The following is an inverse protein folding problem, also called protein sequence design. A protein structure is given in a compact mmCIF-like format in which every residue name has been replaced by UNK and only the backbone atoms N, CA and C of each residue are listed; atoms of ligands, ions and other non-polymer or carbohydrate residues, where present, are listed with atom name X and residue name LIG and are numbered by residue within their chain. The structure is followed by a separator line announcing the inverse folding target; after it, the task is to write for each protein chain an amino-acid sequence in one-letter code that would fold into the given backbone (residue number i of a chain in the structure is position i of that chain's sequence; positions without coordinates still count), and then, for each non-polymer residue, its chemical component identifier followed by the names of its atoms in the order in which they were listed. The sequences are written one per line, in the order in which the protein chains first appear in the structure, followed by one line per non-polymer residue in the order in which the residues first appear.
data_IF_819332359953
#
_entry.id   IF_819332359953
#
_cell.length_a   1.000
_cell.length_b   1.000
_cell.length_c   1.000
_cell.angle_alpha   90.00
_cell.angle_beta   90.00
_cell.angle_gamma   90.00
#
_symmetry.space_group_name_H-M   'P 1'
#
loop_
_entity.id
_entity.type
_entity.pdbx_description
1 polymer ?
#
# COMPACT_ATOMS: atom_id res chain seq x y z
N UNK A 1 -21.44 29.56 -18.63
CA UNK A 1 -22.67 29.70 -19.56
C UNK A 1 -21.74 30.68 -21.32
N UNK A 2 -23.15 30.90 -21.70
CA UNK A 2 -22.93 32.50 -22.86
C UNK A 2 -22.41 33.95 -22.99
N UNK A 3 -22.87 34.40 -21.50
CA UNK A 3 -23.16 35.24 -21.35
C UNK A 3 -22.17 36.17 -21.34
N UNK A 4 -20.92 35.86 -21.01
CA UNK A 4 -19.85 37.22 -20.93
C UNK A 4 -18.93 36.20 -22.08
N UNK A 5 -18.42 37.18 -23.05
CA UNK A 5 -17.24 37.17 -24.15
C UNK A 5 -16.04 37.11 -23.87
N UNK A 6 -15.93 38.36 -22.97
CA UNK A 6 -14.76 38.62 -22.20
C UNK A 6 -14.04 38.13 -20.68
N UNK A 7 -13.12 37.67 -20.85
CA UNK A 7 -12.83 37.10 -19.65
C UNK A 7 -11.65 37.81 -19.13
N UNK A 8 -11.57 38.13 -17.19
CA UNK A 8 -10.17 38.64 -17.14
C UNK A 8 -9.17 38.12 -16.59
N UNK A 9 -7.77 38.06 -17.16
CA UNK A 9 -6.45 37.02 -16.55
C UNK A 9 -6.87 36.71 -15.37
N UNK A 10 -6.00 35.66 -14.92
CA UNK A 10 -5.55 35.38 -13.29
C UNK A 10 -4.91 36.94 -12.85
N UNK A 11 -3.99 37.36 -12.92
CA UNK A 11 -3.22 38.16 -12.84
C UNK A 11 -4.53 39.31 -11.76
N UNK A 12 -5.23 39.63 -12.93
CA UNK A 12 -6.33 40.77 -13.14
C UNK A 12 -7.57 40.22 -11.80
N UNK A 13 -7.60 39.03 -12.11
CA UNK A 13 -8.79 38.81 -11.48
C UNK A 13 -8.80 38.64 -9.90
N UNK A 14 -7.64 38.02 -9.87
CA UNK A 14 -7.14 37.26 -7.99
C UNK A 14 -7.08 38.52 -7.19
N UNK A 15 -6.20 39.41 -7.40
CA UNK A 15 -6.00 40.75 -6.30
C UNK A 15 -7.97 41.22 -6.11
N UNK A 16 -8.66 41.33 -7.31
CA UNK A 16 -9.80 41.89 -6.82
C UNK A 16 -10.71 40.86 -6.34
N UNK A 17 -10.84 39.81 -6.37
CA UNK A 17 -11.97 38.71 -5.70
C UNK A 17 -11.08 38.40 -4.23
N UNK A 18 -9.82 38.29 -4.06
CA UNK A 18 -9.35 38.08 -2.42
C UNK A 18 -9.81 39.46 -1.87
N UNK A 19 -9.47 40.59 -2.53
CA UNK A 19 -9.81 41.90 -1.30
C UNK A 19 -11.43 41.82 -0.87
N UNK A 20 -12.45 41.81 -2.12
CA UNK A 20 -13.82 41.74 -2.14
C UNK A 20 -14.37 40.79 -0.99
N UNK A 21 -13.60 39.39 -0.78
CA UNK A 21 -13.69 38.14 -0.14
C UNK A 21 -13.23 38.23 1.03
N UNK A 22 -13.17 39.28 1.80
CA UNK A 22 -12.06 39.57 2.91
C UNK A 22 -10.83 38.24 3.59
N UNK A 23 -10.46 37.98 1.56
CA UNK A 23 -9.06 37.54 2.41
C UNK A 23 -8.02 38.18 3.01
N UNK A 24 -7.34 37.91 4.02
CA UNK A 24 -6.52 38.50 4.66
C UNK A 24 -5.09 38.06 4.35
N UNK A 25 -4.72 36.59 4.08
CA UNK A 25 -3.59 36.72 3.51
C UNK A 25 -3.95 35.46 2.35
N UNK A 26 -3.12 35.68 1.17
CA UNK A 26 -3.06 34.50 0.20
C UNK A 26 -1.56 34.01 0.28
N UNK A 27 -2.22 32.47 0.46
CA UNK A 27 -1.00 31.32 0.48
C UNK A 27 -1.12 31.29 -1.03
N UNK A 28 0.25 31.55 -1.25
CA UNK A 28 0.57 30.86 -3.10
C UNK A 28 1.92 30.34 -2.93
N UNK A 29 2.62 29.71 -3.95
CA UNK A 29 3.66 28.94 -4.45
C UNK A 29 4.84 29.94 -4.94
N UNK A 30 5.76 29.72 -4.29
CA UNK A 30 7.08 30.72 -4.75
C UNK A 30 7.13 30.95 -6.37
N UNK A 31 6.60 30.01 -6.95
CA UNK A 31 6.34 30.74 -8.99
C UNK A 31 5.62 32.02 -8.91
N UNK A 32 4.66 32.03 -8.51
CA UNK A 32 4.25 33.79 -8.44
C UNK A 32 4.64 34.96 -7.91
N UNK A 33 6.19 34.82 -7.87
CA UNK A 33 6.91 35.73 -6.89
C UNK A 33 6.67 36.73 -7.41
N UNK A 34 7.57 36.34 -9.23
CA UNK A 34 7.28 38.14 -10.01
C UNK A 34 5.95 38.95 -10.18
N UNK A 35 5.14 38.18 -9.73
CA UNK A 35 3.70 38.15 -9.64
C UNK A 35 3.31 39.19 -8.62
N UNK A 36 4.04 39.43 -7.50
CA UNK A 36 3.66 40.09 -6.07
C UNK A 36 3.22 41.28 -6.66
N UNK A 37 4.39 41.92 -7.16
CA UNK A 37 4.23 43.39 -7.35
C UNK A 37 2.93 43.67 -8.36
N UNK A 38 2.24 43.05 -9.81
CA UNK A 38 1.40 43.08 -10.29
C UNK A 38 -0.04 43.14 -9.27
N UNK A 39 0.36 41.89 -8.76
CA UNK A 39 -1.15 41.83 -7.67
C UNK A 39 -1.04 43.02 -6.40
N UNK A 40 -0.11 44.04 -6.13
CA UNK A 40 -0.17 45.10 -5.63
C UNK A 40 -1.08 45.84 -6.28
N UNK A 41 0.18 46.40 -6.98
CA UNK A 41 -0.23 47.44 -8.19
C UNK A 41 -1.76 47.30 -8.65
N UNK A 42 -2.69 46.39 -8.57
CA UNK A 42 -3.75 46.25 -8.98
C UNK A 42 -5.01 46.65 -7.81
N UNK A 43 -4.38 45.76 -6.41
CA UNK A 43 -4.88 46.30 -5.45
C UNK A 43 -5.00 48.25 -5.16
N UNK A 44 -4.00 48.89 -5.35
CA UNK A 44 -3.71 50.30 -5.17
C UNK A 44 -4.73 51.03 -5.98
N UNK A 45 -4.18 50.10 -7.84
CA UNK A 45 -4.68 51.29 -8.43
C UNK A 45 -6.41 51.36 -8.40
N UNK A 46 -6.90 50.23 -7.88
CA UNK A 46 -8.73 49.99 -8.01
C UNK A 46 -9.22 50.70 -6.46
N UNK A 47 -8.30 50.89 -5.80
CA UNK A 47 -8.81 51.53 -3.83
C UNK A 47 -9.29 50.32 -3.13
N UNK A 48 -8.76 49.31 -3.44
CA UNK A 48 -9.07 47.73 -2.84
C UNK A 48 -8.40 47.59 -1.75
N UNK A 49 -8.53 46.88 -0.93
CA UNK A 49 -8.40 46.43 0.54
C UNK A 49 -6.99 45.84 0.00
N UNK A 50 -5.60 45.95 1.26
CA UNK A 50 -4.32 45.47 0.79
C UNK A 50 -4.53 43.97 1.27
N UNK A 51 -3.92 42.91 0.13
CA UNK A 51 -4.08 41.38 0.60
C UNK A 51 -2.75 41.14 0.93
N UNK A 52 -2.19 40.17 2.11
CA UNK A 52 -1.24 39.79 2.35
C UNK A 52 -0.65 38.70 1.48
N UNK A 53 0.54 38.57 1.10
CA UNK A 53 0.54 37.51 -0.17
C UNK A 53 1.99 36.84 1.13
N UNK A 54 1.98 35.32 1.05
CA UNK A 54 2.74 34.51 2.01
C UNK A 54 3.12 33.57 0.63
N UNK A 55 4.14 33.30 0.35
CA UNK A 55 4.64 32.38 -0.67
C UNK A 55 5.39 31.06 -0.15
N UNK A 56 4.98 29.59 0.07
CA UNK A 56 5.82 28.72 0.03
C UNK A 56 5.72 28.16 -0.93
N UNK A 57 7.39 26.93 -0.53
CA UNK A 57 7.35 26.19 -2.01
C UNK A 57 6.40 25.15 -2.41
N UNK A 58 6.38 24.35 -3.26
CA UNK A 58 5.67 23.65 -3.91
C UNK A 58 6.29 22.17 -3.39
N UNK A 59 5.27 21.10 -3.10
CA UNK A 59 5.78 20.04 -3.05
C UNK A 59 6.36 19.70 -4.40
N UNK A 60 7.19 18.32 -3.83
CA UNK A 60 7.87 17.43 -4.98
C UNK A 60 8.12 16.20 -4.65
N UNK A 61 8.00 15.13 -5.43
CA UNK A 61 8.08 13.39 -5.00
C UNK A 61 8.90 12.79 -6.01
N UNK A 62 10.24 12.58 -5.43
CA UNK A 62 10.92 11.59 -6.28
C UNK A 62 10.36 10.73 -7.16
N UNK A 63 10.63 10.04 -8.76
CA UNK A 63 9.98 9.11 -9.20
C UNK A 63 8.88 9.30 -9.79
N UNK A 64 8.17 10.54 -9.86
CA UNK A 64 6.94 10.77 -10.06
C UNK A 64 6.88 12.32 -10.55
N UNK A 65 5.48 12.34 -11.11
CA UNK A 65 5.34 13.76 -12.02
C UNK A 65 3.91 14.62 -11.16
N UNK A 66 4.16 15.30 -10.84
CA UNK A 66 3.11 16.30 -10.56
C UNK A 66 2.37 17.63 -11.38
N UNK A 67 3.10 17.88 -12.69
CA UNK A 67 2.52 18.32 -13.74
C UNK A 67 1.49 17.97 -14.21
N UNK A 68 -0.28 18.76 -14.03
CA UNK A 68 -1.36 18.43 -14.78
C UNK A 68 -1.15 18.01 -16.20
N UNK A 69 -0.38 18.86 -16.98
CA UNK A 69 0.11 17.93 -18.00
C UNK A 69 0.72 16.39 -18.40
N UNK A 70 1.70 16.84 -17.72
CA UNK A 70 2.65 15.18 -17.87
C UNK A 70 1.57 14.09 -17.17
N UNK A 71 0.80 14.08 -15.95
CA UNK A 71 -0.16 13.58 -15.83
C UNK A 71 -1.16 12.96 -16.89
N UNK A 72 -2.24 14.06 -17.59
CA UNK A 72 -2.66 14.02 -18.54
C UNK A 72 -1.88 13.17 -19.96
N UNK A 73 -1.03 13.16 -19.97
CA UNK A 73 -0.48 12.48 -21.00
C UNK A 73 -0.42 11.16 -20.53
N UNK A 74 -0.23 10.77 -19.20
CA UNK A 74 -0.12 9.25 -18.68
C UNK A 74 -1.44 8.61 -19.05
N UNK A 75 -2.31 9.47 -18.59
CA UNK A 75 -4.13 9.05 -18.97
C UNK A 75 -4.47 8.87 -20.05
N UNK A 76 -4.09 9.75 -21.11
CA UNK A 76 -4.26 9.86 -22.88
C UNK A 76 -3.42 8.96 -23.56
N UNK A 77 -1.97 8.68 -22.72
CA UNK A 77 -1.47 7.52 -23.94
C UNK A 77 -2.03 5.85 -22.91
N UNK A 78 -2.70 5.75 -21.98
CA UNK A 78 -3.14 4.80 -21.39
C UNK A 78 -2.77 3.98 -20.76
N UNK A 79 -1.68 4.54 -20.21
CA UNK A 79 -0.14 4.17 -19.47
C UNK A 79 -0.68 3.77 -18.06
N UNK A 80 -2.10 4.58 -17.38
CA UNK A 80 -2.97 3.78 -16.14
C UNK A 80 -4.13 3.93 -16.51
N UNK A 81 -4.91 3.53 -15.61
CA UNK A 81 -6.25 3.12 -16.01
C UNK A 81 -7.24 5.10 -15.86
N UNK A 82 -6.58 5.80 -14.96
CA UNK A 82 -7.39 7.64 -14.97
C UNK A 82 -6.66 7.73 -14.20
N UNK A 83 -7.62 8.82 -13.29
CA UNK A 83 -7.03 9.62 -12.66
C UNK A 83 -6.76 9.76 -10.64
N UNK A 84 -7.47 8.26 -10.66
CA UNK A 84 -7.44 7.62 -9.76
C UNK A 84 -7.12 6.11 -9.83
N UNK A 85 -6.00 6.27 -10.68
CA UNK A 85 -4.75 5.13 -10.60
C UNK A 85 -3.52 4.92 -9.58
N UNK A 86 -4.14 3.40 -8.72
CA UNK A 86 -3.21 4.04 -7.77
C UNK A 86 -1.25 4.00 -7.57
N UNK A 87 -1.26 4.18 -8.50
CA UNK A 87 0.21 4.71 -8.93
C UNK A 87 0.12 6.01 -9.32
N UNK A 88 -0.95 7.56 -9.26
CA UNK A 88 -0.57 8.35 -9.44
C UNK A 88 -0.39 9.22 -8.10
N UNK A 89 -0.17 10.11 -8.33
CA UNK A 89 0.50 10.85 -6.75
C UNK A 89 -0.89 11.97 -6.68
N UNK A 90 -2.07 11.44 -7.43
CA UNK A 90 -2.73 12.20 -6.82
C UNK A 90 -3.88 11.50 -5.38
N UNK A 91 -4.59 12.65 -5.07
CA UNK A 91 -5.40 12.60 -3.50
C UNK A 91 -6.34 11.01 -3.60
N UNK A 92 -7.06 10.97 -4.97
CA UNK A 92 -7.05 9.72 -5.45
C UNK A 92 -6.59 8.27 -5.42
N UNK A 93 -5.63 8.73 -6.47
CA UNK A 93 -4.82 7.37 -6.32
C UNK A 93 -3.72 7.02 -5.28
N UNK A 94 -3.09 8.16 -4.63
CA UNK A 94 -2.87 7.78 -3.40
C UNK A 94 -3.48 6.25 -1.90
N UNK A 95 -5.14 7.51 -2.12
CA UNK A 95 -6.20 6.91 -1.52
C UNK A 95 -6.65 5.80 -1.72
N UNK A 96 -6.52 5.25 -3.06
CA UNK A 96 -6.79 4.03 -3.53
C UNK A 96 -6.06 2.69 -3.48
N UNK A 97 -4.44 3.53 -3.51
CA UNK A 97 -3.44 2.90 -3.13
C UNK A 97 -3.73 2.37 -0.91
N UNK A 98 -4.47 3.08 -0.32
CA UNK A 98 -4.59 2.34 0.97
C UNK A 98 -3.93 3.43 1.99
N UNK A 99 -3.89 4.77 1.30
CA UNK A 99 -3.29 5.67 2.41
C UNK A 99 -4.34 5.90 3.38
N UNK A 100 -4.39 6.08 4.21
CA UNK A 100 -4.82 6.45 5.41
C UNK A 100 -5.05 8.57 5.45
N UNK A 101 -6.26 8.91 5.93
CA UNK A 101 -6.40 10.18 5.19
C UNK A 101 -6.13 11.25 6.55
N UNK A 102 -6.12 10.28 7.59
CA UNK A 102 -5.13 10.80 9.45
C UNK A 102 -4.01 10.82 9.09
N UNK A 103 -3.02 9.78 8.83
CA UNK A 103 -1.31 9.41 8.07
C UNK A 103 -1.88 10.92 7.27
N UNK A 104 -2.18 10.89 6.19
CA UNK A 104 -1.83 11.98 4.93
C UNK A 104 -1.76 13.55 6.13
N UNK A 105 -2.58 13.92 6.78
CA UNK A 105 -2.36 15.23 7.22
C UNK A 105 -1.40 15.21 8.31
N UNK A 106 -0.76 14.01 8.59
CA UNK A 106 0.00 14.26 9.70
C UNK A 106 1.20 14.17 9.21
N UNK A 107 1.15 13.67 8.06
CA UNK A 107 2.74 13.89 6.92
C UNK A 107 2.97 15.36 6.37
N UNK A 108 1.42 16.10 5.92
CA UNK A 108 1.60 17.26 5.33
C UNK A 108 2.03 18.52 6.82
N UNK A 109 1.48 18.04 7.77
CA UNK A 109 1.98 18.95 8.97
C UNK A 109 3.25 18.56 9.76
N UNK A 110 3.74 17.68 9.49
CA UNK A 110 5.14 17.34 9.58
C UNK A 110 6.43 17.99 8.48
N UNK A 111 5.53 18.39 7.26
CA UNK A 111 6.59 18.75 6.42
C UNK A 111 6.39 20.60 6.75
N UNK A 112 5.50 21.01 6.68
CA UNK A 112 5.24 22.24 7.17
C UNK A 112 5.12 23.06 5.74
N UNK A 113 5.26 24.69 6.18
CA UNK A 113 5.40 25.15 5.09
C UNK A 113 6.90 25.97 4.76
N UNK A 114 7.65 25.46 3.86
CA UNK A 114 9.10 26.27 3.55
C UNK A 114 8.93 26.74 2.31
N UNK A 115 10.01 27.73 1.80
CA UNK A 115 10.25 28.61 0.85
C UNK A 115 11.10 27.80 -0.26
N UNK A 116 11.89 26.58 0.89
CA UNK A 116 12.83 26.08 0.27
C UNK A 116 12.22 24.93 -0.94
N UNK A 117 12.47 24.50 -1.87
CA UNK A 117 12.14 23.70 -2.75
C UNK A 117 12.83 22.29 -2.30
N UNK A 118 12.30 20.95 -2.17
CA UNK A 118 12.22 19.77 -1.34
C UNK A 118 11.48 18.47 -2.03
N UNK A 119 12.40 17.77 -2.52
CA UNK A 119 12.11 16.56 -3.04
C UNK A 119 11.90 15.46 -2.15
N UNK A 120 10.75 15.29 -2.17
CA UNK A 120 10.48 14.41 -1.05
C UNK A 120 10.40 12.84 -1.33
N UNK A 121 10.85 12.14 -0.48
CA UNK A 121 11.45 10.20 -1.06
C UNK A 121 9.72 9.86 -0.35
N UNK A 122 9.48 9.29 -1.02
CA UNK A 122 8.17 8.09 -0.86
C UNK A 122 8.35 7.40 0.65
N UNK A 123 9.55 6.65 1.38
CA UNK A 123 9.58 6.14 1.81
C UNK A 123 9.01 6.52 3.47
N UNK A 124 9.27 7.87 3.93
CA UNK A 124 8.81 8.76 4.85
C UNK A 124 7.49 8.69 4.48
N UNK A 125 6.93 8.74 3.81
CA UNK A 125 5.16 9.01 3.53
C UNK A 125 4.53 7.85 3.38
N UNK A 126 5.05 6.60 3.39
CA UNK A 126 4.67 5.11 3.20
C UNK A 126 4.60 5.08 5.01
N UNK A 127 6.28 5.23 5.41
CA UNK A 127 6.26 4.64 6.55
C UNK A 127 5.23 5.30 8.09
N UNK A 128 4.76 6.52 7.14
CA UNK A 128 3.57 7.61 8.33
C UNK A 128 2.85 6.62 8.27
N UNK A 129 2.11 6.22 6.75
CA UNK A 129 0.84 5.70 6.66
C UNK A 129 0.41 4.19 7.47
N UNK A 130 2.13 3.48 7.36
CA UNK A 130 2.14 2.65 8.42
C UNK A 130 1.73 2.52 9.72
N UNK A 131 2.37 3.54 10.06
CA UNK A 131 1.74 3.64 11.77
C UNK A 131 0.71 3.96 12.26
N UNK A 132 -0.41 4.51 11.19
CA UNK A 132 -2.11 4.53 11.21
C UNK A 132 -2.57 3.34 11.13
N UNK A 133 -2.19 2.37 9.72
CA UNK A 133 -2.39 1.57 9.48
C UNK A 133 -2.42 -0.12 10.14
N UNK A 134 -1.41 -0.10 11.10
CA UNK A 134 -0.59 -1.25 12.03
C UNK A 134 -1.60 -0.91 13.51
N UNK A 135 -2.12 0.01 13.92
CA UNK A 135 -3.41 0.41 15.14
C UNK A 135 -4.54 -0.61 14.56
N UNK A 136 -4.80 -0.41 13.56
CA UNK A 136 -6.44 -0.89 13.13
C UNK A 136 -6.45 -2.28 11.94
N UNK A 137 -5.06 -2.60 11.27
CA UNK A 137 -5.00 -3.38 10.32
C UNK A 137 -5.86 -4.86 10.50
N UNK A 138 -6.54 -5.62 10.25
CA UNK A 138 -6.99 -7.06 10.53
C UNK A 138 -5.85 -8.17 10.18
N UNK A 139 -5.22 -8.93 10.57
CA UNK A 139 -4.62 -9.84 10.52
C UNK A 139 -5.25 -11.21 9.66
N UNK A 140 -4.58 -11.28 8.62
CA UNK A 140 -5.11 -12.67 7.05
C UNK A 140 -3.70 -13.38 7.16
N UNK A 141 -3.88 -14.65 5.97
CA UNK A 141 -2.97 -14.97 5.83
C UNK A 141 -3.11 -15.38 4.28
N UNK A 142 -2.33 -15.95 3.26
CA UNK A 142 -2.43 -15.48 2.04
C UNK A 142 -0.86 -16.47 1.64
N UNK A 143 -1.06 -17.39 0.91
CA UNK A 143 0.10 -18.17 0.28
C UNK A 143 -0.09 -17.73 -1.46
N UNK A 144 0.92 -17.55 -1.91
CA UNK A 144 1.48 -18.49 -3.64
C UNK A 144 0.52 -19.28 -4.04
N UNK A 145 -0.02 -18.86 -4.82
CA UNK A 145 -0.39 -20.13 -5.54
C UNK A 145 -0.22 -20.90 -6.69
N UNK A 146 1.26 -20.81 -6.96
CA UNK A 146 1.98 -21.08 -8.01
C UNK A 146 2.89 -21.30 -7.63
N UNK A 147 4.05 -20.54 -6.09
CA UNK A 147 5.13 -20.54 -6.04
C UNK A 147 4.62 -21.38 -3.98
N UNK A 148 4.21 -22.53 -3.77
CA UNK A 148 3.95 -22.88 -2.81
C UNK A 148 4.38 -24.42 -2.79
N UNK A 149 4.57 -24.58 -1.31
CA UNK A 149 4.34 -26.17 -0.72
C UNK A 149 3.73 -26.48 -0.45
N UNK A 150 3.22 -27.88 0.05
CA UNK A 150 2.37 -28.77 0.81
C UNK A 150 3.10 -29.52 2.07
N UNK A 151 2.40 -28.85 2.92
CA UNK A 151 2.83 -29.21 4.41
C UNK A 151 2.11 -30.38 4.88
N UNK A 152 2.15 -31.53 5.14
CA UNK A 152 1.62 -32.74 5.55
C UNK A 152 2.06 -32.94 7.61
N UNK A 153 0.05 -32.93 8.27
CA UNK A 153 0.93 -32.95 9.66
C UNK A 153 0.71 -34.47 9.60
N UNK A 154 1.56 -35.77 9.85
CA UNK A 154 1.15 -36.46 10.10
C UNK A 154 -0.01 -37.19 11.54
N UNK A 155 0.14 -36.51 12.60
CA UNK A 155 -0.55 -36.74 13.74
C UNK A 155 -1.79 -35.93 13.81
N UNK A 156 -2.08 -35.26 13.01
CA UNK A 156 -3.42 -34.37 12.94
C UNK A 156 -4.45 -34.98 13.19
N UNK A 157 -5.41 -36.39 13.61
CA UNK A 157 -6.41 -37.12 13.91
C UNK A 157 -5.97 -36.99 15.38
N UNK A 158 -4.51 -37.19 16.01
CA UNK A 158 -4.89 -37.31 17.62
C UNK A 158 -4.44 -35.88 18.43
N UNK A 159 -4.78 -34.62 17.54
CA UNK A 159 -5.02 -33.55 18.13
C UNK A 159 -6.22 -33.57 18.63
N UNK A 160 -6.79 -33.53 19.92
CA UNK A 160 -7.54 -33.40 20.95
C UNK A 160 -8.68 -31.45 20.43
N UNK A 161 -9.81 -32.20 20.00
CA UNK A 161 -10.37 -30.74 19.86
C UNK A 161 -10.22 -29.87 18.68
N UNK A 162 -9.78 -30.64 17.60
CA UNK A 162 -9.40 -30.55 16.33
C UNK A 162 -11.06 -30.40 15.74
N UNK A 163 -12.12 -29.63 16.06
CA UNK A 163 -13.19 -29.24 15.45
C UNK A 163 -11.85 -28.26 14.56
N UNK A 164 -12.90 -28.56 12.88
CA UNK A 164 -11.60 -28.03 11.64
C UNK A 164 -11.52 -26.35 11.71
N UNK A 165 -11.48 -25.90 13.16
CA UNK A 165 -11.61 -24.61 12.67
C UNK A 165 -11.07 -23.68 14.51
N UNK A 166 -9.88 -22.94 14.35
CA UNK A 166 -9.27 -22.44 15.87
C UNK A 166 -9.62 -21.07 15.79
N UNK A 167 -9.93 -20.39 16.78
CA UNK A 167 -10.60 -19.01 16.80
C UNK A 167 -9.10 -18.37 16.99
N UNK A 168 -8.96 -17.09 16.19
CA UNK A 168 -7.96 -16.42 16.75
C UNK A 168 -8.18 -14.61 16.32
N UNK A 169 -7.26 -14.08 16.99
CA UNK A 169 -7.46 -13.05 17.18
C UNK A 169 -7.19 -12.03 16.04
N UNK A 170 -8.13 -11.45 15.26
CA UNK A 170 -7.70 -10.33 14.42
C UNK A 170 -6.77 -9.48 14.22
N UNK A 171 -6.48 -9.13 15.73
CA UNK A 171 -5.57 -8.19 15.73
C UNK A 171 -4.80 -8.21 16.76
N UNK A 172 -3.01 -8.58 16.97
CA UNK A 172 -2.98 -9.24 18.17
C UNK A 172 -2.48 -8.08 19.18
N UNK A 173 -2.99 -7.09 19.50
CA UNK A 173 -2.62 -6.03 20.47
C UNK A 173 -3.88 -5.39 20.61
N UNK A 174 -4.87 -5.75 20.09
CA UNK A 174 -6.23 -5.03 19.88
C UNK A 174 -7.68 -5.41 20.65
N UNK A 175 -8.00 -6.57 20.89
CA UNK A 175 -9.23 -7.70 21.22
C UNK A 175 -10.42 -7.05 21.04
N UNK A 176 -11.04 -5.73 20.90
CA UNK A 176 -11.76 -5.43 20.25
C UNK A 176 -12.39 -5.45 19.25
N UNK A 177 -10.96 -5.30 18.45
CA UNK A 177 -11.43 -5.77 16.83
C UNK A 177 -11.85 -6.86 16.40
N UNK A 178 -11.80 -8.15 17.71
CA UNK A 178 -12.43 -9.30 17.54
C UNK A 178 -12.02 -10.73 16.87
N UNK A 179 -12.15 -11.55 17.08
CA UNK A 179 -11.69 -13.28 16.36
C UNK A 179 -12.20 -13.48 14.67
N UNK A 180 -11.57 -14.58 14.51
CA UNK A 180 -11.66 -14.84 13.71
C UNK A 180 -11.70 -16.30 13.50
N UNK A 181 -12.66 -17.40 12.95
CA UNK A 181 -12.26 -18.69 12.56
C UNK A 181 -10.76 -18.96 11.70
N UNK A 182 -10.10 -19.82 12.28
CA UNK A 182 -9.31 -20.21 11.42
C UNK A 182 -8.71 -21.55 10.99
N UNK A 183 -8.98 -22.11 9.55
CA UNK A 183 -9.21 -23.67 9.25
C UNK A 183 -7.90 -24.63 9.59
N UNK A 184 -8.38 -25.68 10.45
CA UNK A 184 -6.97 -26.37 10.56
C UNK A 184 -7.22 -27.45 9.71
N UNK A 185 -6.05 -28.32 8.82
CA UNK A 185 -6.28 -29.05 7.83
C UNK A 185 -5.00 -29.88 7.84
N UNK A 186 -5.08 -31.12 7.82
CA UNK A 186 -3.85 -32.44 7.80
C UNK A 186 -2.97 -31.85 6.48
N UNK A 187 -3.34 -31.56 5.91
CA UNK A 187 -2.31 -30.91 4.55
C UNK A 187 -2.46 -28.75 4.90
N UNK A 188 -1.66 -28.20 5.27
CA UNK A 188 -1.58 -26.99 4.29
C UNK A 188 -0.63 -27.05 3.58
N UNK A 189 -0.64 -25.67 3.00
CA UNK A 189 -0.08 -24.80 2.10
C UNK A 189 1.00 -23.68 2.64
N UNK A 190 2.67 -23.76 2.08
CA UNK A 190 4.03 -22.51 3.12
C UNK A 190 4.32 -21.79 1.62
N UNK A 191 4.68 -21.08 1.71
CA UNK A 191 5.45 -20.27 0.86
C UNK A 191 6.80 -21.07 0.06
N UNK A 192 6.89 -21.11 -0.96
CA UNK A 192 8.37 -22.58 -1.21
C UNK A 192 9.34 -21.92 -0.61
N UNK A 193 9.85 -20.83 -0.58
CA UNK A 193 10.95 -19.87 -0.08
C UNK A 193 10.83 -20.15 1.66
N UNK A 194 9.65 -20.24 2.71
CA UNK A 194 9.90 -20.71 3.92
C UNK A 194 9.72 -21.80 3.74
N UNK A 195 9.29 -23.11 2.83
CA UNK A 195 9.48 -24.28 2.73
C UNK A 195 10.89 -24.89 2.35
N UNK A 196 11.72 -24.31 1.45
CA UNK A 196 13.16 -24.30 1.57
C UNK A 196 14.17 -24.14 2.23
N UNK A 197 13.62 -22.97 3.72
CA UNK A 197 14.10 -23.07 4.40
C UNK A 197 14.31 -23.77 5.72
N UNK A 198 13.04 -24.69 5.96
CA UNK A 198 12.78 -25.85 6.49
C UNK A 198 14.00 -26.70 6.65
N UNK A 199 14.22 -26.92 7.72
CA UNK A 199 15.10 -28.07 7.87
C UNK A 199 14.83 -29.14 8.71
N UNK A 200 15.14 -30.53 8.37
CA UNK A 200 14.72 -31.98 8.61
C UNK A 200 14.74 -32.21 9.88
N UNK A 201 14.11 -32.51 11.11
CA UNK A 201 14.61 -32.73 12.41
C UNK A 201 13.90 -31.54 13.59
N UNK A 202 14.17 -30.02 12.53
CA UNK A 202 13.87 -28.97 13.29
C UNK A 202 12.44 -28.42 13.72
N UNK A 203 12.49 -27.45 14.79
CA UNK A 203 11.08 -26.90 14.81
C UNK A 203 10.80 -25.82 14.31
N UNK A 204 9.75 -25.87 13.76
CA UNK A 204 8.87 -24.94 13.38
C UNK A 204 7.48 -23.89 14.00
N UNK A 205 7.57 -22.92 13.26
CA UNK A 205 6.16 -22.17 14.01
C UNK A 205 5.24 -21.68 12.98
N UNK A 206 3.76 -22.52 12.84
CA UNK A 206 2.97 -22.36 12.13
C UNK A 206 2.31 -21.23 13.00
N UNK A 207 2.07 -19.69 12.11
CA UNK A 207 1.29 -18.76 13.07
C UNK A 207 0.32 -19.03 13.92
N UNK A 208 0.07 -18.64 14.56
CA UNK A 208 -1.92 -18.29 14.95
C UNK A 208 -2.24 -20.50 15.38
N UNK A 209 -0.96 -21.39 15.21
CA UNK A 209 -1.41 -22.38 15.14
C UNK A 209 -0.46 -22.99 16.07
N UNK A 210 0.99 -23.34 16.32
CA UNK A 210 1.92 -24.04 17.46
C UNK A 210 2.99 -24.11 16.64
N UNK A 211 3.66 -24.94 17.39
CA UNK A 211 5.25 -25.78 17.00
C UNK A 211 4.82 -27.15 16.55
N UNK A 212 5.51 -27.34 15.16
CA UNK A 212 6.39 -28.52 14.73
C UNK A 212 7.11 -28.76 14.15
N UNK A 213 7.00 -30.10 14.22
CA UNK A 213 9.08 -30.35 14.19
C UNK A 213 8.86 -31.43 12.67
N UNK A 214 9.79 -30.76 11.51
CA UNK A 214 9.27 -31.44 10.39
C UNK A 214 10.43 -32.57 10.46
N UNK A 215 9.47 -33.74 9.63
CA UNK A 215 10.06 -35.11 9.82
C UNK A 215 10.71 -35.22 8.65
N UNK A 216 10.43 -35.06 7.12
CA UNK A 216 10.49 -35.48 6.28
C UNK A 216 10.55 -34.31 5.48
N UNK A 217 11.52 -33.82 4.22
CA UNK A 217 11.06 -32.94 3.48
C UNK A 217 11.57 -33.69 1.60
N UNK A 218 10.46 -33.87 0.59
CA UNK A 218 11.37 -34.06 -0.57
C UNK A 218 12.47 -33.19 -1.20
N UNK A 219 13.28 -33.51 -2.02
CA UNK A 219 14.28 -32.89 -2.90
C UNK A 219 14.14 -31.42 -3.30
N UNK A 220 13.18 -31.88 -4.43
CA UNK A 220 12.58 -30.41 -4.35
C UNK A 220 11.56 -29.23 -3.53
N UNK A 221 12.13 -29.70 -2.19
CA UNK A 221 11.58 -29.01 -0.80
C UNK A 221 9.71 -28.17 -1.42
N UNK A 222 8.85 -29.48 -2.32
CA UNK A 222 7.53 -29.02 -2.53
C UNK A 222 6.43 -29.46 -1.86
N UNK A 223 7.17 -31.02 -0.94
CA UNK A 223 6.66 -31.65 -0.04
C UNK A 223 7.04 -32.02 1.46
N UNK A 224 6.51 -31.56 2.16
CA UNK A 224 6.87 -31.96 3.63
C UNK A 224 6.38 -32.21 4.55
N UNK A 225 6.56 -33.42 5.63
CA UNK A 225 5.88 -34.12 6.20
C UNK A 225 6.21 -33.34 7.52
N UNK A 226 5.21 -33.02 8.50
CA UNK A 226 6.07 -32.54 10.05
C UNK A 226 4.92 -33.18 11.18
N UNK A 227 5.21 -33.16 12.60
CA UNK A 227 3.99 -33.47 13.53
C UNK A 227 4.15 -32.31 14.22
N UNK A 228 2.68 -31.95 14.52
CA UNK A 228 2.37 -31.24 15.80
C UNK A 228 3.44 -31.59 17.13
N UNK A 229 3.56 -30.70 18.21
CA UNK A 229 4.16 -30.97 19.19
C UNK A 229 3.09 -29.98 20.39
N UNK A 230 2.30 -30.29 20.88
CA UNK A 230 1.84 -30.28 22.10
C UNK A 230 2.49 -29.14 22.92
N UNK A 231 2.09 -28.05 23.74
CA UNK A 231 3.07 -27.63 24.30
C UNK A 231 4.58 -27.16 24.09
N UNK A 232 4.72 -26.96 22.34
CA UNK A 232 6.19 -26.84 22.23
C UNK A 232 6.39 -25.79 22.34
N UNK A 233 8.03 -25.30 22.94
CA UNK A 233 8.61 -23.66 23.26
C UNK A 233 8.51 -23.33 21.64
N UNK A 234 8.31 -22.08 21.47
CA UNK A 234 7.87 -20.92 20.54
C UNK A 234 9.56 -20.73 20.46
N UNK A 235 10.13 -20.41 21.44
CA UNK A 235 11.17 -19.92 21.92
C UNK A 235 12.88 -20.86 21.16
N UNK A 236 12.37 -21.92 20.69
CA UNK A 236 13.05 -22.83 20.39
C UNK A 236 13.53 -22.91 19.33
N UNK A 237 12.07 -22.36 18.18
CA UNK A 237 11.95 -22.54 16.77
C UNK A 237 12.21 -21.16 16.19
N UNK A 238 13.31 -21.34 15.10
CA UNK A 238 14.20 -20.09 14.48
C UNK A 238 12.89 -19.58 13.52
N UNK A 239 12.12 -20.71 12.56
CA UNK A 239 11.09 -20.14 11.51
C UNK A 239 10.11 -19.90 12.55
N UNK A 240 9.59 -18.96 11.81
CA UNK A 240 7.76 -18.66 12.02
C UNK A 240 7.56 -18.37 10.75
N UNK A 241 6.23 -19.23 9.73
CA UNK A 241 6.08 -19.33 9.42
C UNK A 241 4.22 -19.00 9.08
N UNK A 242 4.01 -18.36 8.00
CA UNK A 242 2.46 -18.22 7.35
C UNK A 242 1.91 -19.35 6.89
N UNK A 243 1.07 -19.75 6.85
CA UNK A 243 0.47 -20.52 6.30
C UNK A 243 -1.03 -20.74 5.79
N UNK A 244 -1.55 -21.94 4.90
CA UNK A 244 -3.05 -21.91 4.84
C UNK A 244 -3.64 -23.14 4.75
N UNK A 245 -4.73 -23.58 4.94
CA UNK A 245 -5.30 -24.87 4.68
C UNK A 245 -5.00 -25.34 3.38
N UNK A 246 -4.60 -26.27 2.68
CA UNK A 246 -4.99 -26.50 1.33
C UNK A 246 -6.30 -26.61 0.46
N UNK A 247 -7.27 -26.67 1.81
CA UNK A 247 -8.69 -26.58 0.84
C UNK A 247 -9.73 -25.12 1.43
N UNK A 248 -10.59 -24.82 1.12
CA UNK A 248 -11.44 -24.17 1.31
C UNK A 248 -10.75 -22.16 1.36
N UNK A 249 -9.65 -21.83 0.49
CA UNK A 249 -8.73 -20.81 0.59
C UNK A 249 -10.34 -19.73 -0.01
N UNK A 250 -9.32 -18.41 -0.36
CA UNK A 250 -10.24 -17.28 -0.62
C UNK A 250 -9.25 -17.30 -2.12
N UNK A 251 -9.65 -17.37 -3.11
CA UNK A 251 -8.84 -17.40 -4.77
C UNK A 251 -8.64 -15.50 -4.15
N UNK A 252 -7.37 -15.18 -4.56
CA UNK A 252 -7.33 -13.70 -4.22
C UNK A 252 -5.96 -13.11 -5.25
N UNK A 253 -5.96 -11.82 -5.38
CA UNK A 253 -5.18 -11.30 -6.44
C UNK A 253 -4.13 -10.12 -5.53
N UNK A 254 -3.14 -10.52 -5.71
CA UNK A 254 -2.16 -9.53 -4.71
C UNK A 254 -1.44 -8.26 -5.77
N UNK A 255 -1.79 -6.97 -6.02
CA UNK A 255 -1.26 -6.02 -6.77
C UNK A 255 -0.18 -4.82 -6.20
N UNK A 256 0.89 -5.65 -6.85
CA UNK A 256 1.91 -4.06 -6.64
C UNK A 256 1.90 -3.53 -7.54
N UNK A 257 2.69 -2.38 -6.92
CA UNK A 257 2.83 -1.02 -7.83
C UNK A 257 4.12 -0.36 -7.94
N UNK A 258 4.85 -0.28 -8.73
CA UNK A 258 6.10 0.54 -8.77
C UNK A 258 5.88 2.11 -9.06
N UNK A 259 7.01 2.82 -9.52
CA UNK A 259 7.05 4.75 -9.54
C UNK A 259 6.58 4.48 -11.08
N UNK A 260 6.02 5.51 -11.42
CA UNK A 260 5.73 5.69 -12.49
C UNK A 260 6.97 6.09 -13.49
N UNK A 261 8.01 7.08 -12.84
CA UNK A 261 9.40 6.98 -13.54
C UNK A 261 10.15 6.30 -13.22
N UNK A 262 11.43 6.34 -13.83
CA UNK A 262 12.75 5.28 -13.65
C UNK A 262 14.08 6.18 -12.75
N UNK A 263 13.94 8.01 -13.19
CA UNK A 263 14.76 8.96 -12.66
C UNK A 263 14.29 9.52 -11.49
N UNK A 264 15.06 9.74 -10.07
CA UNK A 264 14.61 10.22 -9.27
C UNK A 264 14.02 11.51 -9.34
N UNK A 265 14.54 12.19 -10.51
CA UNK A 265 14.20 13.64 -10.33
C UNK A 265 14.20 14.19 -11.45
N UNK A 266 13.24 14.83 -12.30
CA UNK A 266 13.45 15.23 -13.39
C UNK A 266 14.00 16.54 -13.67
N UNK A 267 14.75 16.70 -14.20
CA UNK A 267 15.51 18.12 -14.33
C UNK A 267 15.20 18.94 -15.59
N UNK A 268 15.85 19.86 -15.73
CA UNK A 268 15.67 20.86 -16.72
C UNK A 268 16.23 20.37 -18.17
N UNK A 269 15.11 20.02 -19.16
CA UNK A 269 15.66 20.19 -20.35
C UNK A 269 15.69 18.17 -20.27
N UNK A 270 15.17 17.45 -19.27
CA UNK A 270 14.43 16.03 -19.45
C UNK A 270 13.40 15.97 -20.39
N UNK A 271 13.57 14.95 -21.39
CA UNK A 271 12.07 14.97 -21.55
C UNK A 271 11.68 13.49 -20.73
N UNK A 272 10.35 13.82 -20.17
CA UNK A 272 9.92 12.76 -19.47
C UNK A 272 9.58 11.32 -20.33
N UNK A 273 9.13 11.31 -21.05
CA UNK A 273 8.66 10.55 -22.15
C UNK A 273 9.62 9.16 -21.95
N UNK A 274 10.92 9.78 -21.94
CA UNK A 274 12.25 8.81 -21.96
C UNK A 274 12.92 8.23 -20.62
N UNK A 275 11.80 8.66 -19.64
CA UNK A 275 11.94 8.30 -18.04
C UNK A 275 10.72 7.19 -17.59
N UNK A 276 9.50 7.01 -18.92
CA UNK A 276 8.45 6.11 -18.11
C UNK A 276 8.80 4.87 -17.83
N UNK A 277 8.31 4.65 -17.18
CA UNK A 277 8.44 3.09 -15.80
C UNK A 277 7.39 2.18 -16.93
N UNK A 278 8.43 1.20 -17.67
CA UNK A 278 7.22 -0.23 -18.49
C UNK A 278 6.65 -0.88 -17.47
N UNK A 279 7.35 -1.09 -16.84
CA UNK A 279 7.24 -1.84 -15.07
C UNK A 279 6.38 -1.26 -14.20
N UNK A 280 4.90 -1.06 -13.99
CA UNK A 280 4.80 -0.76 -12.88
C UNK A 280 3.41 -1.08 -12.00
N UNK A 281 2.99 -2.49 -12.88
CA UNK A 281 1.94 -2.84 -11.82
C UNK A 281 2.44 -4.31 -12.48
N UNK A 282 2.29 -5.30 -11.05
CA UNK A 282 2.43 -7.02 -11.13
C UNK A 282 1.40 -7.55 -10.04
N UNK A 283 1.27 -8.91 -10.35
CA UNK A 283 -0.39 -9.66 -9.91
C UNK A 283 0.45 -10.86 -9.19
N UNK A 284 0.33 -11.04 -8.58
CA UNK A 284 0.15 -12.55 -7.77
C UNK A 284 -1.01 -12.98 -7.30
N UNK A 285 -1.36 -14.32 -7.93
CA UNK A 285 -2.68 -15.24 -7.85
C UNK A 285 -2.15 -15.64 -6.69
N UNK A 286 -3.28 -15.40 -5.36
CA UNK A 286 -2.89 -16.05 -3.95
C UNK A 286 -3.87 -16.93 -3.34
N UNK A 287 -3.86 -17.96 -2.70
CA UNK A 287 -4.72 -18.63 -1.55
C UNK A 287 -4.37 -17.70 -0.16
N UNK A 288 -5.86 -17.12 -0.61
CA UNK A 288 -6.08 -16.27 0.83
C UNK A 288 -7.10 -16.99 1.85
N UNK A 289 -6.85 -16.07 2.89
CA UNK A 289 -7.83 -17.14 4.27
C UNK A 289 -9.08 -16.73 3.95
N UNK A 290 -10.02 -17.91 4.02
CA UNK A 290 -11.53 -17.96 3.59
C UNK A 290 -12.08 -16.76 4.56
N UNK A 291 -11.78 -16.13 5.10
CA UNK A 291 -12.16 -14.85 5.28
C UNK A 291 -12.35 -13.58 4.92
N UNK A 292 -11.60 -13.43 4.27
CA UNK A 292 -10.59 -12.67 2.94
C UNK A 292 -12.56 -12.29 1.94
N UNK A 293 -12.89 -13.82 2.40
CA UNK A 293 -14.40 -13.45 1.53
C UNK A 293 -15.22 -12.25 1.81
N UNK A 294 -14.96 -12.21 3.54
CA UNK A 294 -16.07 -11.22 4.37
C UNK A 294 -15.41 -9.67 3.82
N UNK A 295 -14.44 -9.51 3.42
CA UNK A 295 -13.94 -8.00 3.19
C UNK A 295 -14.94 -7.12 2.13
N UNK A 296 -14.73 -6.05 2.23
CA UNK A 296 -15.46 -5.05 1.73
C UNK A 296 -14.47 -4.12 1.08
N UNK A 297 -14.83 -3.56 -0.24
CA UNK A 297 -14.18 -2.23 -0.79
C UNK A 297 -13.71 -1.12 -0.08
N UNK A 298 -12.14 -1.15 0.73
CA UNK A 298 -11.35 -0.26 0.83
C UNK A 298 -11.26 -0.85 2.28
N UNK A 299 -11.20 -1.73 2.60
CA UNK A 299 -10.29 -2.60 3.85
C UNK A 299 -9.47 -2.52 3.68
N UNK A 300 -8.85 -2.18 4.51
CA UNK A 300 -7.24 -2.55 5.16
C UNK A 300 -6.95 -3.75 5.68
N UNK A 301 -6.36 -4.48 5.13
CA UNK A 301 -5.75 -5.99 6.09
C UNK A 301 -4.09 -5.46 6.35
N UNK A 302 -3.52 -6.50 7.25
CA UNK A 302 -2.07 -6.76 7.05
C UNK A 302 -2.51 -8.73 6.72
N UNK A 303 -1.55 -9.17 5.57
CA UNK A 303 -1.21 -10.52 5.60
C UNK A 303 0.04 -10.37 5.79
N UNK A 304 -0.32 -11.80 7.01
CA UNK A 304 1.07 -12.19 7.91
C UNK A 304 2.35 -12.29 6.73
N UNK A 305 3.45 -11.67 7.12
CA UNK A 305 4.90 -12.08 6.76
C UNK A 305 4.90 -11.20 4.99
N UNK A 306 3.52 -10.90 4.82
CA UNK A 306 3.79 -10.33 3.29
C UNK A 306 3.76 -8.84 3.46
N UNK A 307 2.50 -8.23 4.07
CA UNK A 307 2.72 -6.63 4.67
C UNK A 307 1.36 -6.30 4.57
N UNK A 308 1.12 -5.01 4.54
CA UNK A 308 -0.36 -4.09 4.41
C UNK A 308 -1.04 -4.16 2.78
N UNK A 309 -2.21 -4.34 2.91
CA UNK A 309 -2.72 -4.21 1.67
C UNK A 309 -4.54 -4.17 1.85
N UNK A 310 -4.58 -2.78 1.22
CA UNK A 310 -5.96 -2.62 0.63
C UNK A 310 -6.81 -3.19 -0.27
N UNK A 311 -8.02 -3.70 0.49
CA UNK A 311 -9.17 -4.13 -0.88
C UNK A 311 -9.66 -3.71 -2.25
N UNK A 312 -8.78 -3.59 -3.18
CA UNK A 312 -9.57 -2.52 -4.42
C UNK A 312 -11.09 -3.26 -4.93
N UNK A 313 -11.13 -4.39 -4.93
CA UNK A 313 -12.28 -5.75 -5.38
C UNK A 313 -12.41 -6.52 -3.99
N UNK A 314 -13.60 -6.25 -3.25
CA UNK A 314 -14.40 -7.93 -2.69
C UNK A 314 -14.18 -8.96 -3.87
N UNK A 315 -14.38 -9.58 -3.07
CA UNK A 315 -14.66 -11.76 -3.29
C UNK A 315 -16.00 -11.65 -3.56
N UNK A 316 -16.14 -11.96 -4.97
CA UNK A 316 -17.18 -11.71 -5.93
C UNK A 316 -18.14 -13.44 -6.18
N UNK A 317 -17.00 -14.01 -6.25
CA UNK A 317 -17.15 -15.70 -6.68
C UNK A 317 -16.26 -16.14 -7.24
N UNK A 318 -15.72 -17.36 -7.75
CA UNK A 318 -14.64 -17.85 -8.46
C UNK A 318 -13.65 -17.06 -9.15
N UNK A 319 -14.75 -16.52 -10.18
CA UNK A 319 -14.12 -15.77 -11.42
C UNK A 319 -13.90 -14.01 -11.13
N UNK A 320 -14.79 -13.88 -9.90
CA UNK A 320 -14.19 -12.57 -9.19
C UNK A 320 -13.48 -13.21 -8.52
N UNK A 321 -12.22 -12.92 -8.19
CA UNK A 321 -11.06 -13.37 -7.49
C UNK A 321 -10.78 -11.98 -6.10
N UNK A 322 -10.83 -12.08 -4.74
CA UNK A 322 -10.57 -10.82 -4.25
C UNK A 322 -9.27 -10.06 -4.56
N UNK A 323 -9.23 -8.77 -4.75
CA UNK A 323 -8.53 -7.95 -5.61
C UNK A 323 -7.64 -6.74 -4.41
N UNK A 324 -5.95 -7.17 -3.92
CA UNK A 324 -5.66 -6.80 -2.71
C UNK A 324 -4.27 -5.42 -3.37
N UNK A 325 -4.76 -4.72 -3.28
CA UNK A 325 -3.43 -3.28 -3.59
C UNK A 325 -2.34 -3.33 -2.40
N UNK A 326 -1.24 -3.54 -2.75
CA UNK A 326 -0.20 -3.46 -1.92
C UNK A 326 0.14 -2.02 -1.71
N UNK A 327 0.07 -1.81 0.12
CA UNK A 327 0.67 -0.43 0.61
C UNK A 327 1.98 -0.72 0.57
N UNK A 328 2.67 0.37 0.02
CA UNK A 328 4.55 0.24 0.82
C UNK A 328 3.97 0.55 2.24
N UNK A 329 5.27 0.41 3.28
CA UNK A 329 5.58 0.34 4.31
C UNK A 329 6.96 1.51 5.25
N UNK A 330 7.30 2.05 3.99
CA UNK A 330 8.13 2.60 4.12
C UNK A 330 9.75 2.16 3.98
N UNK A 331 10.01 0.96 3.71
CA UNK A 331 10.96 0.11 3.62
C UNK A 331 11.61 -0.16 2.03
N UNK A 332 13.13 -0.01 1.83
CA UNK A 332 13.62 -0.63 0.43
C UNK A 332 13.55 -1.95 0.52
N UNK A 333 13.79 -2.59 1.27
CA UNK A 333 13.30 -4.02 1.42
C UNK A 333 12.14 -5.15 2.17
N UNK A 334 12.16 -5.52 1.07
CA UNK A 334 10.84 -6.17 2.06
C UNK A 334 10.91 -7.19 2.96
N UNK A 335 10.00 -7.22 4.00
CA UNK A 335 10.22 -7.98 5.46
C UNK A 335 10.78 -9.30 5.75
N UNK A 336 9.99 -9.60 4.16
CA UNK A 336 10.16 -11.08 3.79
C UNK A 336 10.67 -12.10 2.88
N UNK A 337 10.92 -13.00 2.90
CA UNK A 337 12.28 -13.74 1.81
C UNK A 337 11.87 -13.83 0.72
N UNK A 338 9.94 -13.36 1.05
CA UNK A 338 9.40 -13.26 -0.41
C UNK A 338 9.86 -12.15 -1.74
N UNK A 339 10.46 -12.16 -2.29
CA UNK A 339 10.04 -10.76 -3.09
C UNK A 339 9.11 -10.68 -4.31
N UNK A 340 9.17 -9.73 -4.64
CA UNK A 340 8.05 -9.04 -4.97
C UNK A 340 8.44 -9.45 -6.30
N UNK A 341 7.23 -9.37 -7.45
CA UNK A 341 7.69 -9.56 -9.00
C UNK A 341 8.30 -8.16 -9.78
N UNK A 342 7.96 -7.15 -9.01
CA UNK A 342 8.85 -5.57 -9.45
C UNK A 342 10.12 -5.56 -8.46
N UNK A 343 11.08 -4.99 -9.46
CA UNK A 343 12.09 -4.64 -9.12
C UNK A 343 12.38 -3.29 -7.59
N UNK A 344 11.45 -2.37 -7.81
CA UNK A 344 11.06 -1.74 -6.91
C UNK A 344 12.18 -0.63 -7.06
N UNK A 345 12.20 -0.35 -7.72
CA UNK A 345 13.46 0.83 -7.68
C UNK A 345 13.82 2.36 -6.85
#
# INVERSE_FOLDING_TARGET
GTTYKAYPTYDMACPIVDSLEGVTHALRTTEYNDRDEQYQFLQKTFGLRRVRIHAFCRMNFQYTVLSKRKLTWFVEQKLVTGWDDARFPTVRGVLRRGVSIPALKKYIYGQGASRRVVNMVWNSFWAENKKELDKKARRFMAVDATANATLTITNFTEIEGCDKYVTTALHPKDPSIGQRPMKLSSKVLLEEVDAADCVVGANIVLLRWGVFKVNSKSEDSKTLEAEFIPDGDFKTCKHKISWMAASGSCPTILTEFDHLVTKEKLEEGDKFEDYVNPNTIATTSACGDACLKTLQEGDVIQLERRGFYRVDSPYRGEDKPCVLYMIPDGKTKSMSGMSGKLAHH
#
